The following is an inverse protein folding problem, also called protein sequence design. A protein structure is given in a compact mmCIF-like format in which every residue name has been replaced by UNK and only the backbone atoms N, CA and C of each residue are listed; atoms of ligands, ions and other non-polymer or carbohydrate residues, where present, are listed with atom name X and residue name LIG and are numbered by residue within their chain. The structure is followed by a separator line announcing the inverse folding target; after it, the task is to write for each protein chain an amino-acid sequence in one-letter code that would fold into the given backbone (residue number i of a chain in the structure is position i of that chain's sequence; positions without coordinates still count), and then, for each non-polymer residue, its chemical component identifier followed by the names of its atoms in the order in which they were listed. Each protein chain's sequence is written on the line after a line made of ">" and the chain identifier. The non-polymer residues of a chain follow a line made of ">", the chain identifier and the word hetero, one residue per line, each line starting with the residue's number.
data_IF_343599405668
#
_entry.id   IF_343599405668
#
_cell.length_a   1.000
_cell.length_b   1.000
_cell.length_c   1.000
_cell.angle_alpha   90.00
_cell.angle_beta   90.00
_cell.angle_gamma   90.00
#
_symmetry.space_group_name_H-M   'P 1'
#
loop_
_entity.id
_entity.type
_entity.pdbx_description
1 polymer ?
#
# COMPACT_ATOMS: atom_id res chain seq x y z
N UNK A 1 -9.85 34.16 33.75
CA UNK A 1 -11.11 33.50 32.80
C UNK A 1 -10.36 33.67 32.12
N UNK A 2 -9.35 32.16 31.18
CA UNK A 2 -9.07 32.06 29.93
C UNK A 2 -10.31 31.41 29.18
N UNK A 3 -11.58 32.46 28.56
CA UNK A 3 -12.66 31.77 27.32
C UNK A 3 -12.83 30.91 26.63
N UNK A 4 -11.87 31.02 26.05
CA UNK A 4 -11.04 30.32 24.89
C UNK A 4 -9.48 30.08 24.40
N UNK A 5 -9.06 28.40 24.26
CA UNK A 5 -8.27 27.90 23.81
C UNK A 5 -7.98 27.68 22.85
N UNK A 6 -6.67 27.58 21.95
CA UNK A 6 -6.56 27.41 20.73
C UNK A 6 -5.64 25.78 20.81
N UNK A 7 -6.15 24.60 20.00
CA UNK A 7 -5.33 23.71 20.43
C UNK A 7 -5.01 22.92 18.76
N UNK A 8 -3.79 23.36 18.71
CA UNK A 8 -3.40 22.99 17.13
C UNK A 8 -2.42 21.39 17.49
N UNK A 9 -2.43 20.77 16.27
CA UNK A 9 -2.23 19.20 16.30
C UNK A 9 -1.48 19.36 15.22
N UNK A 10 -0.43 18.52 15.11
CA UNK A 10 -0.07 17.77 13.69
C UNK A 10 -0.49 16.53 13.14
N UNK A 11 -0.52 16.02 12.04
CA UNK A 11 -1.47 14.92 11.60
C UNK A 11 0.26 13.94 11.49
N UNK A 12 0.00 12.41 11.78
CA UNK A 12 1.00 11.73 12.01
C UNK A 12 0.82 10.55 11.88
N UNK A 13 0.70 9.99 10.45
CA UNK A 13 0.78 8.83 9.99
C UNK A 13 1.73 7.30 10.30
N UNK A 14 1.77 6.67 11.08
CA UNK A 14 2.48 5.75 11.03
C UNK A 14 2.38 4.17 10.50
N UNK A 15 3.24 3.64 9.95
CA UNK A 15 3.25 1.83 9.85
C UNK A 15 4.20 0.86 10.64
N UNK A 16 3.75 -0.08 10.69
CA UNK A 16 3.76 -0.84 11.54
C UNK A 16 5.68 -1.93 10.72
N UNK A 17 6.71 -1.63 11.50
CA UNK A 17 7.73 -2.28 10.72
C UNK A 17 7.88 -3.76 11.46
N UNK A 18 7.82 -4.33 12.08
CA UNK A 18 7.58 -5.61 12.81
C UNK A 18 7.49 -5.70 13.97
N UNK A 19 8.40 -4.13 14.93
CA UNK A 19 8.80 -4.24 16.03
C UNK A 19 7.70 -2.74 16.87
N UNK A 20 7.81 -1.84 16.25
CA UNK A 20 7.54 -0.65 16.09
C UNK A 20 6.43 -0.04 14.32
N UNK A 21 5.40 1.23 15.39
CA UNK A 21 5.09 2.45 14.22
C UNK A 21 6.22 3.18 14.21
N UNK A 22 6.30 2.85 12.01
CA UNK A 22 7.60 4.24 12.19
C UNK A 22 6.97 4.94 10.89
N UNK A 23 8.07 6.03 10.89
CA UNK A 23 7.45 6.63 9.63
C UNK A 23 8.07 6.00 8.40
N UNK A 24 9.09 4.63 8.32
CA UNK A 24 9.25 4.34 7.07
C UNK A 24 9.01 2.78 7.18
N UNK A 25 8.29 2.28 6.06
CA UNK A 25 8.40 0.44 6.05
C UNK A 25 9.60 -0.24 5.09
N UNK A 26 9.63 -0.82 5.07
CA UNK A 26 10.85 -1.82 4.18
C UNK A 26 9.46 -2.59 4.15
N UNK A 27 8.83 -2.82 2.55
CA UNK A 27 8.01 -4.00 2.53
C UNK A 27 8.71 -5.42 2.37
N UNK A 28 9.48 -5.42 2.27
CA UNK A 28 10.34 -6.76 1.54
C UNK A 28 9.82 -6.85 0.29
N UNK A 29 8.97 -6.70 -0.63
CA UNK A 29 8.56 -7.26 -1.09
C UNK A 29 9.45 -7.59 -2.56
N UNK A 30 9.47 -8.84 -2.83
CA UNK A 30 10.38 -9.68 -3.64
C UNK A 30 9.53 -10.55 -4.48
N UNK A 31 8.62 -10.56 -5.44
CA UNK A 31 8.36 -11.38 -6.48
C UNK A 31 9.35 -11.96 -7.51
N UNK A 32 9.62 -13.65 -6.92
CA UNK A 32 10.39 -14.44 -7.69
C UNK A 32 9.65 -15.52 -8.45
N UNK A 33 10.25 -16.16 -9.26
CA UNK A 33 9.84 -17.27 -10.02
C UNK A 33 8.23 -17.46 -10.50
N UNK A 34 8.14 -15.94 -10.64
CA UNK A 34 6.59 -15.78 -11.42
C UNK A 34 6.57 -16.62 -12.53
N UNK A 35 5.14 -16.69 -12.72
CA UNK A 35 4.40 -17.46 -14.33
C UNK A 35 3.22 -16.85 -14.16
N UNK A 36 2.59 -16.80 -15.82
CA UNK A 36 0.78 -16.43 -16.35
C UNK A 36 0.15 -16.77 -14.59
N UNK A 37 -0.94 -16.30 -14.32
CA UNK A 37 -1.30 -16.45 -13.08
C UNK A 37 -1.08 -17.03 -11.70
N UNK A 38 0.29 -16.19 -11.34
CA UNK A 38 1.14 -16.22 -10.22
C UNK A 38 0.96 -15.44 -9.18
N UNK A 39 0.10 -15.76 -7.65
CA UNK A 39 -0.44 -14.78 -7.10
C UNK A 39 0.50 -15.57 -5.53
N UNK A 40 1.40 -13.91 -5.09
CA UNK A 40 1.83 -13.88 -4.05
C UNK A 40 1.24 -14.45 -2.71
N UNK A 41 1.88 -14.59 -1.48
CA UNK A 41 1.22 -14.64 -0.48
C UNK A 41 0.90 -12.63 -0.16
N UNK A 42 -0.03 -12.71 0.81
CA UNK A 42 -0.43 -10.76 0.75
C UNK A 42 0.74 -10.57 2.35
N UNK A 43 0.58 -9.51 1.82
CA UNK A 43 1.52 -8.76 2.84
C UNK A 43 1.04 -8.11 3.29
N UNK A 44 1.01 -8.21 4.80
CA UNK A 44 0.00 -7.19 5.89
C UNK A 44 0.62 -5.96 6.17
N UNK A 45 -0.38 -5.14 6.14
CA UNK A 45 0.33 -3.59 6.62
C UNK A 45 -0.47 -3.11 7.64
N UNK A 46 0.01 -2.53 8.93
CA UNK A 46 -0.80 -2.10 9.86
C UNK A 46 -0.65 -0.66 9.81
N UNK A 47 -1.00 0.11 9.56
CA UNK A 47 -1.26 1.80 9.52
C UNK A 47 -1.75 2.42 10.97
N UNK A 48 -1.55 3.41 11.48
CA UNK A 48 -2.17 4.01 12.82
C UNK A 48 -1.75 5.56 12.59
N UNK A 49 -3.02 6.20 12.88
CA UNK A 49 -2.93 7.55 13.39
C UNK A 49 -2.54 8.12 14.46
N UNK A 50 -1.39 8.69 14.51
CA UNK A 50 -0.53 9.35 15.89
C UNK A 50 -0.65 10.24 16.11
N UNK A 51 -2.05 11.19 15.18
CA UNK A 51 -1.73 12.30 15.37
C UNK A 51 -1.90 13.15 16.92
N UNK A 52 -1.52 13.76 17.06
CA UNK A 52 -1.30 14.89 18.48
C UNK A 52 -3.01 15.53 18.54
N UNK A 53 -3.63 15.67 17.68
CA UNK A 53 -5.38 16.38 17.72
C UNK A 53 -6.12 15.41 17.21
N UNK A 54 -7.58 15.75 17.48
CA UNK A 54 -8.96 14.72 16.90
C UNK A 54 -8.80 15.02 15.18
N UNK A 55 -7.84 15.01 14.34
CA UNK A 55 -7.43 14.80 13.05
C UNK A 55 -7.76 13.29 12.48
N UNK A 56 -8.61 13.08 11.96
CA UNK A 56 -8.76 11.89 10.97
C UNK A 56 -7.95 11.65 9.73
N UNK A 57 -7.42 11.03 9.05
CA UNK A 57 -6.66 10.89 8.20
C UNK A 57 -7.09 9.94 6.29
N UNK A 58 -7.13 10.54 5.69
CA UNK A 58 -7.83 10.11 4.05
C UNK A 58 -6.48 9.35 3.52
N UNK A 59 -6.64 7.87 3.92
CA UNK A 59 -5.28 7.44 3.31
C UNK A 59 -5.13 6.74 1.53
N UNK A 60 -3.91 6.81 1.29
CA UNK A 60 -3.67 6.44 -0.19
C UNK A 60 -2.54 6.16 -0.51
N UNK A 61 -2.18 5.55 -1.35
CA UNK A 61 -0.98 4.96 -1.79
C UNK A 61 -0.91 4.77 -3.25
N UNK A 62 0.37 4.81 -3.53
CA UNK A 62 1.08 4.87 -4.85
C UNK A 62 2.30 4.88 -4.58
N UNK A 63 2.24 3.58 -6.33
CA UNK A 63 3.75 3.39 -6.36
C UNK A 63 5.30 4.15 -6.46
N UNK A 64 6.07 3.90 -5.70
CA UNK A 64 7.50 4.89 -6.24
C UNK A 64 8.62 4.09 -6.87
N UNK A 65 8.62 3.07 -6.55
CA UNK A 65 9.86 1.98 -7.79
C UNK A 65 9.06 0.90 -7.54
N UNK A 66 9.27 0.52 -9.33
CA UNK A 66 8.59 -0.79 -9.69
C UNK A 66 9.85 -1.80 -9.21
N UNK A 67 11.11 -1.91 -8.47
CA UNK A 67 11.91 -2.31 -8.84
C UNK A 67 12.89 -3.08 -10.03
N UNK A 68 13.57 -3.74 -9.78
CA UNK A 68 14.60 -3.98 -10.95
C UNK A 68 13.75 -5.14 -12.19
N UNK A 69 14.07 -4.78 -13.21
CA UNK A 69 13.22 -5.59 -13.98
C UNK A 69 11.65 -5.27 -14.55
N UNK A 70 11.33 -4.00 -13.53
CA UNK A 70 9.87 -3.19 -13.83
C UNK A 70 10.04 -2.83 -15.26
N UNK A 71 11.18 -1.48 -15.78
CA UNK A 71 10.59 -1.10 -17.41
C UNK A 71 10.61 -1.82 -18.69
N UNK A 72 10.33 -3.21 -18.66
CA UNK A 72 10.38 -4.02 -18.99
C UNK A 72 8.58 -4.53 -19.24
N UNK A 73 8.06 -5.52 -19.75
CA UNK A 73 6.31 -5.80 -19.63
C UNK A 73 5.96 -5.95 -18.39
N UNK A 74 6.44 -6.04 -17.29
CA UNK A 74 6.04 -6.73 -16.11
C UNK A 74 5.64 -5.19 -15.73
N UNK A 75 6.12 -4.14 -15.60
CA UNK A 75 5.75 -2.96 -15.34
C UNK A 75 3.39 -3.00 -15.62
N UNK A 76 3.07 -3.62 -16.54
CA UNK A 76 1.80 -3.61 -17.49
C UNK A 76 1.12 -5.06 -16.96
N UNK A 77 2.07 -5.74 -16.75
CA UNK A 77 1.61 -7.73 -16.38
C UNK A 77 1.49 -8.04 -14.85
N UNK A 78 2.16 -7.12 -14.29
CA UNK A 78 2.14 -7.28 -12.72
C UNK A 78 1.30 -6.52 -12.53
N UNK A 79 0.52 -7.67 -11.08
CA UNK A 79 -1.00 -6.56 -10.62
C UNK A 79 -0.91 -6.23 -9.33
N UNK A 80 -1.00 -5.52 -8.46
CA UNK A 80 -1.39 -5.76 -7.17
C UNK A 80 -2.64 -4.91 -6.83
N UNK A 81 -3.35 -5.33 -5.18
CA UNK A 81 -4.89 -4.99 -5.29
C UNK A 81 -4.95 -4.95 -3.17
N UNK A 82 -4.92 -3.36 -3.08
CA UNK A 82 -5.00 -3.73 -1.65
C UNK A 82 -6.81 -4.06 -0.90
N UNK A 83 -6.71 -4.63 -0.46
CA UNK A 83 -7.63 -5.34 1.20
C UNK A 83 -7.74 -4.86 1.91
N UNK A 84 -8.69 -4.39 2.85
CA UNK A 84 -8.78 -4.26 3.51
C UNK A 84 -9.02 -5.52 4.85
N UNK A 85 -8.45 -5.97 5.87
CA UNK A 85 -8.72 -7.51 6.69
C UNK A 85 -8.99 -8.39 6.62
N UNK A 86 -10.74 -8.04 6.46
CA UNK A 86 -11.81 -8.77 6.43
C UNK A 86 -12.31 -9.24 4.57
N UNK A 87 -11.68 -8.39 3.68
CA UNK A 87 -12.20 -8.40 2.44
C UNK A 87 -11.76 -9.55 2.04
N UNK A 88 -12.84 -10.63 1.31
CA UNK A 88 -12.13 -11.31 0.73
C UNK A 88 -12.47 -11.61 -1.08
N UNK A 89 -13.08 -10.53 -1.29
CA UNK A 89 -13.87 -10.12 -2.70
C UNK A 89 -12.78 -10.56 -3.79
N UNK A 90 -11.37 -10.43 -3.99
CA UNK A 90 -10.21 -10.02 -4.73
C UNK A 90 -10.74 -9.35 -5.70
N UNK A 91 -11.39 -8.25 -5.67
CA UNK A 91 -11.24 -7.49 -6.52
C UNK A 91 -10.93 -6.36 -7.02
N UNK A 92 -10.35 -5.12 -7.79
CA UNK A 92 -10.03 -4.04 -7.86
C UNK A 92 -8.24 -4.22 -8.03
N UNK A 93 -7.61 -5.24 -8.72
CA UNK A 93 -6.51 -5.72 -9.20
C UNK A 93 -6.06 -4.15 -9.95
N UNK A 94 -4.80 -3.42 -10.36
CA UNK A 94 -4.49 -3.14 -11.00
C UNK A 94 -2.84 -3.07 -11.44
N UNK A 95 -2.59 -2.81 -12.55
CA UNK A 95 -1.14 -2.95 -12.83
C UNK A 95 -0.44 -2.60 -11.95
N UNK A 96 0.66 -2.66 -12.19
CA UNK A 96 1.59 -1.58 -11.61
C UNK A 96 1.92 -0.19 -12.12
N UNK A 97 2.19 -0.25 -13.33
CA UNK A 97 2.20 1.05 -14.34
C UNK A 97 1.06 2.05 -13.68
N UNK A 98 -0.35 1.26 -13.52
CA UNK A 98 -1.61 2.00 -13.26
C UNK A 98 -1.18 2.46 -11.45
N UNK A 99 -0.69 1.89 -10.79
CA UNK A 99 -0.45 2.36 -9.14
C UNK A 99 0.86 3.27 -9.18
N UNK A 100 1.80 3.61 -10.44
CA UNK A 100 2.44 4.87 -10.17
C UNK A 100 2.14 5.58 -10.79
N UNK A 101 1.17 5.40 -11.88
CA UNK A 101 0.26 6.69 -12.57
C UNK A 101 -1.15 7.45 -12.00
N UNK A 102 -1.86 6.74 -11.22
CA UNK A 102 -2.60 6.95 -10.43
C UNK A 102 -2.56 6.73 -9.14
N UNK A 103 -2.35 7.13 -8.06
CA UNK A 103 -2.63 6.55 -7.02
C UNK A 103 -4.17 6.66 -6.20
N UNK A 104 -4.19 5.21 -5.22
CA UNK A 104 -5.29 5.07 -5.21
C UNK A 104 -5.83 5.43 -3.44
N UNK A 105 -7.05 5.32 -3.53
CA UNK A 105 -7.47 5.28 -2.26
C UNK A 105 -7.40 4.16 -1.51
N UNK A 106 -7.09 4.12 -0.13
CA UNK A 106 -7.67 3.22 0.41
C UNK A 106 -8.83 2.35 1.34
N UNK A 107 -9.30 1.38 1.05
CA UNK A 107 -10.67 1.07 1.42
C UNK A 107 -10.84 1.71 2.89
N UNK A 108 -12.09 1.56 3.90
CA UNK A 108 -12.64 1.82 4.85
C UNK A 108 -12.32 3.28 4.85
N UNK A 109 -12.22 4.31 4.10
CA UNK A 109 -12.19 5.58 4.50
C UNK A 109 -11.44 6.35 5.86
N UNK A 110 -11.68 6.89 6.26
CA UNK A 110 -10.59 8.17 6.56
C UNK A 110 -10.17 7.55 8.21
N UNK A 111 -8.68 7.52 8.82
CA UNK A 111 -9.11 6.81 10.06
C UNK A 111 -8.67 7.36 11.00
N UNK A 112 -9.47 7.44 12.27
CA UNK A 112 -9.32 8.61 13.25
C UNK A 112 -8.19 8.18 13.87
N UNK A 113 -8.27 9.63 14.68
CA UNK A 113 -6.90 9.77 15.70
C UNK A 113 -6.63 8.50 16.77
N UNK A 114 -5.33 8.09 16.93
CA UNK A 114 -5.49 6.53 17.70
C UNK A 114 -6.00 5.56 17.42
N UNK A 115 -6.62 5.46 16.35
CA UNK A 115 -6.98 4.15 15.14
C UNK A 115 -5.51 3.59 14.79
N UNK A 116 -6.09 2.28 14.72
CA UNK A 116 -5.23 1.62 13.88
C UNK A 116 -5.98 0.78 13.16
N UNK A 117 -5.53 0.32 11.63
CA UNK A 117 -6.17 -0.58 10.90
C UNK A 117 -5.27 -1.05 9.78
N UNK A 118 -5.86 -2.66 9.55
CA UNK A 118 -4.61 -3.83 8.97
C UNK A 118 -5.35 -3.77 7.57
N UNK A 119 -4.21 -3.72 6.63
CA UNK A 119 -4.14 -3.54 5.03
C UNK A 119 -4.18 -5.16 4.80
N UNK A 120 -4.47 -5.78 3.73
CA UNK A 120 -3.48 -6.92 2.76
C UNK A 120 -3.12 -6.21 1.35
N UNK A 121 -1.95 -6.25 1.27
CA UNK A 121 -1.59 -6.08 -0.15
C UNK A 121 -1.34 -7.56 -0.76
N UNK A 122 -1.78 -7.43 -2.07
CA UNK A 122 -1.74 -8.35 -3.35
C UNK A 122 -1.16 -8.46 -4.37
N UNK A 123 -0.37 -9.35 -4.42
CA UNK A 123 0.27 -9.22 -5.56
C UNK A 123 0.39 -10.28 -7.02
N UNK A 124 -0.33 -10.14 -8.05
CA UNK A 124 -0.14 -11.09 -9.08
C UNK A 124 0.67 -11.27 -9.69
N UNK A 125 0.89 -12.54 -11.10
CA UNK A 125 1.28 -11.73 -12.50
C UNK A 125 0.23 -12.04 -13.55
N UNK A 126 -0.29 -11.30 -13.99
CA UNK A 126 -1.89 -11.51 -15.31
C UNK A 126 -1.43 -12.75 -15.75
N UNK A 127 -2.54 -13.51 -15.78
CA UNK A 127 -3.05 -14.84 -16.06
C UNK A 127 -2.68 -14.55 -17.72
N UNK A 128 -3.01 -13.53 -18.14
CA UNK A 128 -2.87 -13.32 -19.83
C UNK A 128 -1.57 -12.73 -20.19
N UNK A 129 -0.49 -12.48 -19.04
CA UNK A 129 1.14 -12.63 -19.69
C UNK A 129 1.63 -13.47 -20.80
N UNK A 130 2.07 -13.13 -21.54
CA UNK A 130 2.90 -14.43 -22.30
C UNK A 130 3.65 -14.83 -21.63
N UNK A 131 4.04 -16.37 -21.83
CA UNK A 131 4.83 -17.36 -21.50
C UNK A 131 6.61 -16.71 -21.66
N UNK A 132 6.76 -15.79 -21.92
CA UNK A 132 7.93 -14.77 -21.99
C UNK A 132 8.42 -14.07 -20.73
N UNK A 133 7.76 -14.31 -19.87
CA UNK A 133 7.53 -13.74 -18.34
C UNK A 133 7.51 -14.76 -17.78
N UNK A 134 7.54 -15.87 -17.96
CA UNK A 134 8.06 -16.97 -16.56
C UNK A 134 9.34 -16.65 -16.24
N UNK A 135 10.09 -17.48 -14.88
CA UNK A 135 10.63 -17.28 -14.40
C UNK A 135 10.92 -15.60 -14.15
N UNK A 136 10.16 -14.94 -14.33
CA UNK A 136 10.55 -13.39 -14.03
C UNK A 136 10.64 -13.26 -12.45
N UNK A 137 11.57 -12.21 -12.16
CA UNK A 137 11.78 -11.55 -10.92
C UNK A 137 11.69 -9.75 -11.03
N UNK A 138 11.10 -9.52 -9.68
CA UNK A 138 10.54 -8.34 -9.35
C UNK A 138 10.97 -7.95 -8.22
N UNK A 139 12.34 -7.92 -7.82
CA UNK A 139 12.63 -7.86 -5.95
C UNK A 139 12.30 -6.36 -5.86
N UNK A 140 12.23 -5.66 -5.14
CA UNK A 140 12.53 -3.94 -4.75
C UNK A 140 11.21 -3.36 -4.77
N UNK A 141 10.08 -3.54 -4.85
CA UNK A 141 8.69 -2.55 -5.13
C UNK A 141 8.37 -2.04 -3.85
N UNK A 142 8.36 -0.64 -3.95
CA UNK A 142 8.19 0.03 -3.15
C UNK A 142 7.15 1.23 -3.20
N UNK A 143 6.14 0.99 -1.94
CA UNK A 143 5.22 2.19 -2.46
C UNK A 143 5.42 3.59 -1.31
N UNK A 144 4.70 4.63 -1.65
CA UNK A 144 4.27 5.76 -0.65
C UNK A 144 3.10 5.69 0.01
N UNK A 145 2.78 5.57 1.02
CA UNK A 145 1.37 6.34 1.62
C UNK A 145 1.74 7.63 2.17
N UNK A 146 0.00 8.13 1.61
CA UNK A 146 -0.15 9.33 1.82
C UNK A 146 -1.03 9.53 3.13
N UNK A 147 -1.38 10.27 3.90
CA UNK A 147 -2.38 10.43 4.97
C UNK A 147 -2.78 12.34 5.00
N UNK A 148 -4.09 12.66 4.19
CA UNK A 148 -4.28 13.80 3.90
C UNK A 148 -5.42 14.25 5.06
N UNK A 149 -5.47 15.03 5.96
CA UNK A 149 -6.32 15.73 6.75
C UNK A 149 -7.82 16.39 5.98
N UNK A 150 -8.81 15.08 6.70
CA UNK A 150 -10.13 15.23 6.63
C UNK A 150 -11.45 15.89 7.16
#
# INVERSE_FOLDING_TARGET
>A
MTNVSFATGNADLRIWDNTTYASTWDSGINLTDMYPGYEAPPVNMWLKNNSSAPIALNLSMALTDGGANWGNTLKDNVEAYVANATDTANTGWKTLSDWNTNPASLPDGALGQGNERMYKVYFRLSPLADNDEADSTLPGVEFTLTGVQS
#
